data_IF_314262677195
#
_entry.id   IF_314262677195
#
_cell.length_a   1.000
_cell.length_b   1.000
_cell.length_c   1.000
_cell.angle_alpha   90.00
_cell.angle_beta   90.00
_cell.angle_gamma   90.00
#
_symmetry.space_group_name_H-M   'P 1'
#
loop_
_entity.id
_entity.type
_entity.pdbx_description
1 polymer ?
#
# COMPACT_ATOMS: atom_id res chain seq x y z
N UNK A 1 -12.69 12.02 19.13
CA UNK A 1 -12.10 10.79 19.51
C UNK A 1 -11.82 10.61 18.31
N UNK A 2 -10.35 10.14 18.02
CA UNK A 2 -9.55 9.81 16.81
C UNK A 2 -9.79 8.55 16.59
N UNK A 3 -10.36 8.25 15.78
CA UNK A 3 -10.59 7.00 14.84
C UNK A 3 -9.30 6.36 14.71
N UNK A 4 -8.77 4.84 14.97
CA UNK A 4 -7.98 3.89 14.66
C UNK A 4 -7.23 4.17 13.14
N UNK A 5 -6.50 4.48 12.52
CA UNK A 5 -5.95 4.55 11.42
C UNK A 5 -5.56 2.91 10.84
N UNK A 6 -5.95 2.42 9.70
CA UNK A 6 -6.34 1.25 9.44
C UNK A 6 -4.67 1.07 8.26
N UNK A 7 -3.95 0.21 7.71
CA UNK A 7 -3.09 0.08 6.68
C UNK A 7 -2.98 -1.50 5.96
N UNK A 8 -3.64 -1.70 5.32
CA UNK A 8 -3.11 -2.43 4.08
C UNK A 8 -2.12 -3.20 3.78
N UNK A 9 -1.13 -3.49 3.96
CA UNK A 9 0.04 -3.72 3.76
C UNK A 9 0.57 -5.05 2.49
N UNK A 10 0.72 -5.06 1.46
CA UNK A 10 1.56 -5.94 0.54
C UNK A 10 2.58 -6.20 -0.26
N UNK A 11 3.06 -7.36 0.09
CA UNK A 11 4.71 -7.81 0.13
C UNK A 11 5.10 -8.69 0.24
N UNK A 12 5.67 -9.41 -0.37
CA UNK A 12 5.95 -11.14 -0.31
C UNK A 12 6.65 -11.16 0.72
N UNK A 13 7.30 -9.94 1.19
CA UNK A 13 8.81 -10.35 2.47
C UNK A 13 8.26 -10.21 3.83
N UNK A 14 7.88 -11.44 4.48
CA UNK A 14 7.70 -10.95 5.69
C UNK A 14 8.49 -9.74 6.70
N UNK A 15 10.18 -9.63 6.46
CA UNK A 15 10.21 -8.86 7.08
C UNK A 15 9.87 -7.37 6.60
N UNK A 16 9.82 -7.33 5.26
CA UNK A 16 9.47 -6.21 5.36
C UNK A 16 7.97 -5.33 5.37
N UNK A 17 7.26 -6.05 5.25
CA UNK A 17 5.73 -6.20 6.25
C UNK A 17 6.02 -5.90 7.13
N UNK A 18 6.61 -6.34 8.64
CA UNK A 18 7.02 -6.10 9.73
C UNK A 18 7.47 -4.70 10.05
N UNK A 19 8.90 -4.39 8.94
CA UNK A 19 9.35 -3.22 9.29
C UNK A 19 8.18 -2.01 9.02
N UNK A 20 7.56 -1.94 7.56
CA UNK A 20 6.65 -0.98 7.59
C UNK A 20 5.60 -0.75 8.95
N UNK A 21 5.00 -1.78 9.10
CA UNK A 21 3.93 -1.82 10.24
C UNK A 21 4.89 -1.17 11.86
N UNK A 22 6.11 -1.57 11.87
CA UNK A 22 6.60 -1.00 13.23
C UNK A 22 6.67 0.82 12.68
N UNK A 23 7.03 0.95 11.55
CA UNK A 23 7.00 2.46 11.02
C UNK A 23 5.94 3.26 11.31
N UNK A 24 4.71 2.26 10.80
CA UNK A 24 3.29 3.12 10.34
C UNK A 24 2.85 2.91 11.71
N UNK A 25 3.28 1.87 13.21
CA UNK A 25 2.60 2.32 14.02
C UNK A 25 3.13 3.60 15.50
N UNK A 26 4.55 4.19 15.03
CA UNK A 26 4.91 5.30 15.27
C UNK A 26 4.12 6.36 14.43
N UNK A 27 3.07 6.03 13.38
CA UNK A 27 2.95 7.09 12.88
C UNK A 27 1.45 7.29 13.70
N UNK A 28 0.62 6.36 14.28
CA UNK A 28 0.05 6.49 14.85
C UNK A 28 -1.44 5.51 14.42
N UNK A 29 -0.77 4.54 13.21
CA UNK A 29 -1.80 3.31 12.67
C UNK A 29 -1.71 2.38 13.91
N UNK A 30 -2.94 1.62 14.21
CA UNK A 30 -3.15 0.45 14.56
C UNK A 30 -3.80 -0.98 14.39
N UNK A 31 -4.16 -0.39 13.63
CA UNK A 31 -5.02 -1.66 12.62
C UNK A 31 -3.72 -2.26 11.38
N UNK A 32 -3.66 -2.89 11.25
CA UNK A 32 -2.82 -3.45 9.74
C UNK A 32 -3.34 -4.82 9.61
N UNK A 33 -3.27 -4.98 8.04
CA UNK A 33 -3.84 -6.30 7.08
C UNK A 33 -2.22 -6.49 6.62
N UNK A 34 -2.08 -7.76 6.51
CA UNK A 34 -0.68 -8.26 5.59
C UNK A 34 -1.68 -8.70 4.83
N UNK A 35 -0.90 -9.06 3.27
CA UNK A 35 -0.91 -9.41 2.39
C UNK A 35 0.32 -9.83 1.94
N UNK A 36 1.02 -11.23 1.62
CA UNK A 36 2.02 -11.63 0.92
C UNK A 36 1.66 -11.89 -0.74
N UNK A 37 0.55 -11.39 -1.43
CA UNK A 37 0.74 -11.86 -3.11
C UNK A 37 -0.09 -10.26 -3.14
N UNK A 38 -0.90 -10.57 -4.53
CA UNK A 38 -1.87 -9.51 -4.61
C UNK A 38 -2.94 -10.04 -4.73
N UNK A 39 -3.16 -11.60 -4.76
CA UNK A 39 -4.74 -12.00 -4.63
C UNK A 39 -5.22 -11.66 -3.02
N UNK A 40 -3.98 -12.13 -2.43
CA UNK A 40 -4.73 -11.52 -0.47
C UNK A 40 -4.67 -10.65 -0.81
N UNK A 41 -4.29 -9.93 -1.09
CA UNK A 41 -4.04 -7.74 -0.91
C UNK A 41 -5.68 -7.56 -1.75
N UNK A 42 -6.16 -8.63 -2.58
CA UNK A 42 -7.49 -7.75 -3.49
C UNK A 42 -8.66 -8.43 -2.07
N UNK A 43 -8.04 -9.63 -1.86
CA UNK A 43 -9.43 -10.36 -0.72
C UNK A 43 -9.13 -9.73 0.42
N UNK A 44 -7.90 -9.14 0.77
CA UNK A 44 -8.08 -8.09 2.24
C UNK A 44 -8.84 -6.70 1.91
N UNK A 45 -8.59 -6.34 1.01
CA UNK A 45 -9.34 -4.65 0.12
C UNK A 45 -10.65 -4.53 0.33
N UNK A 46 -11.49 -6.37 -0.45
CA UNK A 46 -12.79 -6.86 -0.66
C UNK A 46 -13.36 -6.46 0.92
N UNK A 47 -13.11 -6.81 1.66
CA UNK A 47 -13.71 -7.00 3.17
C UNK A 47 -13.84 -5.82 4.12
N UNK A 48 -12.97 -4.55 3.34
CA UNK A 48 -13.39 -3.28 4.10
C UNK A 48 -14.12 -2.73 3.53
N UNK A 49 -14.27 -1.85 4.71
CA UNK A 49 -15.24 -0.55 4.19
C UNK A 49 -14.78 0.90 4.60
N UNK A 50 -13.54 0.40 5.19
CA UNK A 50 -12.64 1.74 5.16
C UNK A 50 -11.24 0.99 5.41
N UNK A 51 -10.41 2.36 4.67
CA UNK A 51 -8.52 2.04 4.73
C UNK A 51 -7.97 2.99 4.57
N UNK A 52 -7.07 3.95 5.81
CA UNK A 52 -6.56 4.91 5.18
C UNK A 52 -4.99 4.84 4.49
N UNK A 53 -4.59 3.89 4.69
CA UNK A 53 -3.35 4.00 3.81
C UNK A 53 -3.29 2.12 3.13
N UNK A 54 -2.65 2.25 1.82
CA UNK A 54 -2.41 0.76 1.31
C UNK A 54 -0.68 1.30 0.40
N UNK A 55 -0.14 0.27 1.31
CA UNK A 55 1.16 -0.20 0.93
C UNK A 55 1.26 -1.11 -0.33
N UNK A 56 1.52 -1.24 -1.44
CA UNK A 56 1.96 -2.19 -2.52
C UNK A 56 3.06 -2.25 -3.40
N UNK A 57 3.35 -3.86 -2.79
CA UNK A 57 4.96 -3.75 -4.34
C UNK A 57 4.55 -4.37 -5.00
N UNK A 58 4.96 -3.83 -6.35
CA UNK A 58 4.63 -4.39 -7.74
C UNK A 58 5.43 -5.72 -7.51
N UNK A 59 6.25 -6.25 -6.89
CA UNK A 59 6.49 -7.41 -7.65
C UNK A 59 6.33 -8.36 -6.64
N UNK A 60 5.87 -9.10 -6.80
CA UNK A 60 4.64 -10.47 -5.98
C UNK A 60 4.55 -11.55 -6.19
N UNK A 61 4.35 -12.59 -6.05
CA UNK A 61 4.11 -14.11 -6.58
C UNK A 61 2.65 -14.03 -6.87
N UNK A 62 2.24 -14.81 -8.01
CA UNK A 62 0.92 -14.60 -8.67
C UNK A 62 0.87 -13.56 -8.99
N UNK A 63 -0.42 -13.09 -8.45
CA UNK A 63 -0.84 -11.69 -9.12
C UNK A 63 0.21 -10.28 -8.48
N UNK A 64 0.85 -9.30 -9.32
CA UNK A 64 1.73 -7.93 -9.16
C UNK A 64 0.84 -7.08 -8.65
N UNK A 65 1.90 -5.66 -7.85
CA UNK A 65 1.13 -4.53 -7.37
C UNK A 65 0.15 -4.27 -8.29
N UNK A 66 0.43 -3.71 -9.68
CA UNK A 66 -0.25 -3.09 -10.71
C UNK A 66 -1.70 -3.81 -11.08
N UNK A 67 -2.01 -5.08 -10.91
CA UNK A 67 -2.79 -5.86 -11.12
C UNK A 67 -3.63 -5.66 -10.29
N UNK A 68 -3.37 -5.98 -8.90
CA UNK A 68 -3.72 -5.69 -7.13
C UNK A 68 -4.37 -4.40 -7.54
N UNK A 69 -3.80 -3.44 -8.09
CA UNK A 69 -4.33 -2.35 -8.07
C UNK A 69 -5.31 -1.85 -8.84
N UNK A 70 -5.64 -2.77 -9.75
CA UNK A 70 -6.47 -2.26 -11.00
C UNK A 70 -7.77 -3.47 -10.59
N UNK A 71 -7.42 -4.35 -9.85
CA UNK A 71 -8.71 -5.19 -9.35
C UNK A 71 -9.17 -4.08 -7.93
N UNK A 72 -8.27 -3.93 -7.73
CA UNK A 72 -9.29 -3.85 -6.16
C UNK A 72 -9.74 -2.10 -7.13
N UNK A 73 -9.62 -1.31 -8.60
CA UNK A 73 -10.39 0.05 -8.77
C UNK A 73 -12.12 -0.82 -9.15
N UNK A 74 -11.79 -2.07 -10.00
CA UNK A 74 -12.95 -2.15 -10.65
C UNK A 74 -13.65 -3.03 -9.33
N UNK A 75 -13.20 -3.57 -8.10
CA UNK A 75 -14.46 -3.78 -6.95
C UNK A 75 -15.02 -2.54 -6.37
N UNK A 76 -14.46 -1.89 -5.92
CA UNK A 76 -14.51 -0.94 -5.06
C UNK A 76 -13.85 0.51 -5.08
N UNK A 77 -14.08 1.52 -6.02
CA UNK A 77 -13.28 2.59 -6.88
C UNK A 77 -13.39 3.46 -5.27
N UNK A 78 -14.97 3.69 -5.05
CA UNK A 78 -14.54 4.71 -3.64
C UNK A 78 -14.22 4.23 -2.67
N UNK A 79 -13.78 3.15 -2.12
CA UNK A 79 -12.98 2.71 -1.42
C UNK A 79 -11.44 3.29 -1.29
N UNK A 80 -10.67 2.80 -2.48
CA UNK A 80 -9.44 2.52 -3.27
C UNK A 80 -9.25 4.24 -3.19
N UNK A 81 -10.19 5.21 -3.85
CA UNK A 81 -10.08 6.77 -3.63
C UNK A 81 -10.09 7.54 -2.32
N UNK A 82 -10.68 7.22 -1.85
CA UNK A 82 -10.63 7.64 0.14
C UNK A 82 -8.94 6.96 0.56
N UNK A 83 -9.05 5.75 0.25
CA UNK A 83 -7.26 5.53 0.80
C UNK A 83 -6.18 6.04 0.24
N UNK A 84 -5.12 6.29 0.95
CA UNK A 84 -3.92 6.51 0.50
C UNK A 84 -3.13 5.35 -0.20
N UNK A 85 -2.84 5.63 -1.26
CA UNK A 85 -1.94 4.63 -2.23
C UNK A 85 -0.78 4.96 -1.71
N UNK A 86 0.33 4.33 -1.52
CA UNK A 86 1.61 4.02 -1.52
C UNK A 86 2.69 2.81 -2.28
N UNK A 87 2.84 3.18 -3.67
CA UNK A 87 3.88 2.13 -4.17
C UNK A 87 5.44 1.99 -3.43
N UNK A 88 5.79 0.88 -3.08
CA UNK A 88 6.50 0.28 -1.58
C UNK A 88 7.71 -0.73 -2.65
N UNK A 89 8.46 -0.72 -3.80
CA UNK A 89 9.14 -1.40 -4.46
C UNK A 89 10.70 -1.18 -4.76
N UNK A 90 11.45 -2.32 -5.33
CA UNK A 90 12.57 -2.36 -5.85
C UNK A 90 12.05 -1.90 -7.49
N UNK A 91 11.59 -2.06 -8.36
CA UNK A 91 11.56 -1.88 -9.65
C UNK A 91 10.91 -0.07 -9.69
N UNK A 92 11.68 1.11 -10.44
CA UNK A 92 11.36 2.22 -10.83
C UNK A 92 10.82 2.56 -12.42
N UNK A 93 10.89 1.75 -12.30
CA UNK A 93 10.18 1.80 -14.44
C UNK A 93 9.33 2.93 -14.41
N UNK A 94 9.72 3.99 -15.47
CA UNK A 94 8.88 5.03 -15.30
C UNK A 94 7.14 4.22 -15.69
N UNK A 95 7.14 3.37 -16.75
CA UNK A 95 5.80 3.16 -17.31
C UNK A 95 5.27 2.39 -15.71
N UNK A 96 5.61 1.96 -15.04
CA UNK A 96 4.93 0.92 -14.05
C UNK A 96 4.43 2.26 -13.17
N UNK A 97 5.42 3.36 -12.95
CA UNK A 97 5.32 4.52 -12.09
C UNK A 97 4.05 4.86 -12.54
N UNK A 98 4.06 5.60 -14.27
CA UNK A 98 3.07 6.01 -14.18
C UNK A 98 1.64 5.48 -14.59
N UNK A 99 1.73 3.98 -14.53
CA UNK A 99 0.35 3.52 -14.96
C UNK A 99 -0.69 3.35 -13.36
N UNK A 100 0.74 3.46 -11.99
CA UNK A 100 0.39 3.11 -10.67
C UNK A 100 -0.70 4.47 -10.16
N UNK A 101 0.03 5.71 -10.84
CA UNK A 101 -0.42 6.85 -10.93
C UNK A 101 -1.70 7.41 -10.84
N UNK A 102 -1.60 6.51 -12.61
CA UNK A 102 -3.37 6.75 -12.93
C UNK A 102 -4.18 5.82 -12.26
N UNK A 103 -3.88 4.99 -11.97
CA UNK A 103 -5.07 4.20 -11.24
C UNK A 103 -5.10 4.68 -9.47
N UNK A 104 -4.46 5.93 -9.33
CA UNK A 104 -4.59 6.92 -8.10
C UNK A 104 -3.42 6.50 -7.05
N UNK A 105 -2.54 5.96 -7.17
CA UNK A 105 -1.26 5.81 -6.11
C UNK A 105 -1.44 7.34 -6.13
N UNK A 106 -0.95 7.62 -4.93
CA UNK A 106 -0.18 9.04 -4.33
C UNK A 106 1.10 9.06 -4.48
N UNK A 107 1.73 8.36 -3.86
CA UNK A 107 3.24 7.92 -3.93
C UNK A 107 3.74 6.90 -4.09
N UNK A 108 5.45 6.93 -4.35
CA UNK A 108 6.31 5.88 -4.82
C UNK A 108 7.82 5.81 -4.17
N UNK A 109 7.59 4.92 -3.58
CA UNK A 109 9.17 4.85 -2.50
C UNK A 109 10.32 3.23 -3.27
N UNK A 110 11.14 3.73 -3.72
CA UNK A 110 12.06 2.48 -4.20
C UNK A 110 12.96 1.91 -2.80
N UNK A 111 13.09 0.45 -3.22
CA UNK A 111 14.00 -0.45 -2.19
C UNK A 111 14.81 -0.72 -2.20
N UNK A 112 16.27 0.19 -1.90
CA UNK A 112 15.92 0.09 -0.43
C UNK A 112 15.56 1.44 -0.19
N UNK A 113 15.05 1.47 1.03
CA UNK A 113 14.22 2.95 1.74
C UNK A 113 15.21 2.90 3.13
N UNK A 114 15.44 4.36 3.55
CA UNK A 114 15.13 4.60 5.10
C UNK A 114 13.89 4.65 5.82
N UNK A 115 13.55 4.68 6.47
CA UNK A 115 12.66 4.73 7.56
C UNK A 115 11.87 6.23 7.23
N UNK A 116 13.03 7.31 7.68
CA UNK A 116 12.34 8.92 7.13
C UNK A 116 12.09 9.11 5.70
N UNK A 117 12.41 8.22 4.84
CA UNK A 117 11.59 8.58 3.29
C UNK A 117 10.25 7.97 3.52
N UNK A 118 9.86 6.70 4.24
CA UNK A 118 8.36 6.30 4.37
C UNK A 118 7.70 7.27 5.13
N UNK A 119 8.04 8.15 6.28
CA UNK A 119 7.61 8.98 7.13
C UNK A 119 7.01 10.07 6.65
N UNK A 120 8.22 11.02 5.91
CA UNK A 120 8.18 12.05 5.05
C UNK A 120 7.13 11.69 3.90
N UNK A 121 6.70 10.57 3.32
CA UNK A 121 5.68 10.25 2.17
C UNK A 121 4.46 10.28 3.03
N UNK A 122 4.34 9.55 4.28
CA UNK A 122 3.18 9.62 4.48
C UNK A 122 2.78 10.67 5.50
N UNK A 123 3.80 11.39 5.26
CA UNK A 123 2.95 13.15 6.27
C UNK A 123 2.48 13.77 5.13
N UNK A 124 2.99 13.52 3.95
CA UNK A 124 3.02 14.27 2.65
C UNK A 124 1.59 14.02 2.43
N UNK A 125 0.62 12.77 2.80
CA UNK A 125 -0.53 12.59 2.06
C UNK A 125 -1.63 12.80 3.22
N UNK A 126 -1.17 13.23 4.24
CA UNK A 126 -2.34 13.27 5.08
C UNK A 126 -2.54 15.00 4.76
#
# INVERSE_FOLDING_TARGET
MEESKKALIADDSLFMRKNLIKILKQLGFKEFLEAEDGIQAVKEFEKQNNIDLITLDITMMGMDGITALERMYEINKKLLKKANILMVTAIGKQELIQKALSLGARGYITKPFKKDQIIEQIKLLD
#
